data_IF_845478202622
#
_entry.id   IF_845478202622
#
_cell.length_a   1.000
_cell.length_b   1.000
_cell.length_c   1.000
_cell.angle_alpha   90.00
_cell.angle_beta   90.00
_cell.angle_gamma   90.00
#
_symmetry.space_group_name_H-M   'P 1'
#
loop_
_entity.id
_entity.type
_entity.pdbx_description
1 polymer ?
#
# COMPACT_ATOMS: atom_id res chain seq x y z
N UNK A 1 7.30 -10.22 -2.67
CA UNK A 1 8.28 -8.68 -2.91
C UNK A 1 10.03 -8.82 -3.42
N UNK A 2 10.56 -9.79 -2.95
CA UNK A 2 12.06 -9.95 -3.23
C UNK A 2 12.05 -10.39 -4.93
N UNK A 3 13.38 -10.31 -5.66
CA UNK A 3 14.13 -8.88 -5.32
C UNK A 3 14.13 -7.16 -5.03
N UNK A 4 12.94 -6.62 -5.26
CA UNK A 4 12.44 -5.41 -5.38
C UNK A 4 12.70 -4.94 -3.75
N UNK A 5 12.91 -5.74 -2.68
CA UNK A 5 12.61 -4.96 -1.42
C UNK A 5 13.05 -5.15 -0.38
N UNK A 6 14.91 -5.72 -1.39
CA UNK A 6 16.00 -5.92 -0.80
C UNK A 6 16.97 -4.61 -0.19
N UNK A 7 16.51 -3.60 -1.36
CA UNK A 7 17.01 -2.32 -1.30
C UNK A 7 15.78 -1.18 -1.37
N UNK A 8 15.30 -1.55 -1.52
CA UNK A 8 13.76 -0.49 -0.79
C UNK A 8 12.68 -1.24 -0.37
N UNK A 9 12.23 -0.40 0.80
CA UNK A 9 10.83 -0.56 1.42
C UNK A 9 9.76 -0.74 0.63
N UNK A 10 8.90 -1.89 0.92
CA UNK A 10 7.76 -2.41 -0.02
C UNK A 10 7.27 -0.71 -0.07
N UNK A 11 6.82 -0.18 0.70
CA UNK A 11 5.79 0.75 0.57
C UNK A 11 6.26 1.82 -0.59
N UNK A 12 7.29 1.93 -0.68
CA UNK A 12 8.01 2.92 -1.33
C UNK A 12 8.49 2.73 -3.33
N UNK A 13 7.66 0.98 -3.00
CA UNK A 13 7.65 0.33 -4.61
C UNK A 13 6.91 1.76 -5.26
N UNK A 14 6.75 1.68 -6.70
CA UNK A 14 6.28 2.72 -7.21
C UNK A 14 4.72 1.67 -7.87
N UNK A 15 4.01 2.64 -7.90
CA UNK A 15 2.57 2.56 -8.61
C UNK A 15 1.76 3.73 -9.19
N UNK A 16 1.47 3.53 -10.78
CA UNK A 16 0.88 4.64 -11.24
C UNK A 16 1.95 6.27 -11.31
N UNK A 17 3.07 6.28 -10.74
CA UNK A 17 4.07 7.02 -11.43
C UNK A 17 4.27 8.18 -9.97
N UNK A 18 4.13 7.49 -8.62
CA UNK A 18 3.94 7.53 -7.48
C UNK A 18 4.81 6.29 -6.23
N UNK A 19 5.15 6.86 -5.34
CA UNK A 19 5.22 5.32 -4.29
C UNK A 19 3.87 5.20 -3.90
N UNK A 20 4.07 3.90 -3.54
CA UNK A 20 2.48 3.37 -2.84
C UNK A 20 2.43 4.28 -1.88
N UNK A 21 3.20 4.79 -1.01
CA UNK A 21 2.72 5.22 0.91
C UNK A 21 2.28 6.62 0.40
N UNK A 22 2.92 7.24 -0.97
CA UNK A 22 2.44 8.48 -1.26
C UNK A 22 0.52 8.61 -1.79
N UNK A 23 -0.09 7.49 -2.22
CA UNK A 23 -0.56 7.40 -2.72
C UNK A 23 -2.02 7.19 -1.07
N UNK A 24 -1.27 6.36 0.19
CA UNK A 24 -2.34 6.65 1.16
C UNK A 24 -1.98 8.14 1.79
N UNK A 25 -0.78 8.68 1.92
CA UNK A 25 -0.52 10.19 2.53
C UNK A 25 -1.51 10.88 1.44
N UNK A 26 -1.58 10.86 0.27
CA UNK A 26 -2.37 12.14 -0.32
C UNK A 26 -3.75 11.73 -0.09
N UNK A 27 -4.47 10.28 0.03
CA UNK A 27 -5.79 10.45 0.35
C UNK A 27 -6.45 10.86 1.84
N UNK A 28 -5.03 10.72 2.85
CA UNK A 28 -5.47 11.22 3.77
C UNK A 28 -5.28 12.78 4.17
N UNK A 29 -4.47 13.40 3.25
CA UNK A 29 -4.20 14.77 3.28
C UNK A 29 -5.38 15.46 3.23
N UNK A 30 -5.80 14.83 1.61
CA UNK A 30 -7.48 15.35 1.19
C UNK A 30 -8.51 15.25 1.92
N UNK A 31 -8.38 14.36 3.15
CA UNK A 31 -9.60 13.94 4.04
C UNK A 31 -9.33 14.84 5.37
N UNK A 32 -8.53 15.91 5.74
CA UNK A 32 -7.79 16.69 6.56
C UNK A 32 -6.94 16.23 7.44
N UNK A 33 -6.24 14.75 7.77
CA UNK A 33 -5.00 14.50 8.57
C UNK A 33 -3.95 15.10 8.11
N UNK A 34 -3.68 16.28 9.21
CA UNK A 34 -2.32 16.99 9.32
C UNK A 34 -1.29 16.14 10.13
N UNK A 35 -0.86 14.96 11.35
CA UNK A 35 0.06 14.46 11.76
C UNK A 35 0.09 13.08 11.24
N UNK A 36 0.88 12.39 11.01
CA UNK A 36 0.72 10.62 10.78
C UNK A 36 1.67 10.42 11.52
N UNK A 37 2.04 9.15 12.21
CA UNK A 37 3.09 8.06 12.92
C UNK A 37 3.03 6.87 12.44
N UNK A 38 4.52 7.21 11.94
CA UNK A 38 4.81 6.24 11.00
C UNK A 38 5.70 4.61 12.28
N UNK A 39 4.77 3.76 12.35
CA UNK A 39 5.42 2.72 12.78
C UNK A 39 6.58 1.25 11.77
N UNK A 40 7.62 1.96 11.89
CA UNK A 40 8.88 1.37 10.63
C UNK A 40 9.69 0.03 11.41
N UNK A 41 10.10 -0.59 10.51
CA UNK A 41 11.35 -1.76 10.57
C UNK A 41 12.27 -1.57 9.94
N UNK A 42 12.47 -2.79 9.15
CA UNK A 42 13.55 -2.85 7.82
C UNK A 42 13.57 -1.69 7.25
N UNK A 43 14.69 -1.12 6.73
CA UNK A 43 14.66 0.35 6.02
C UNK A 43 13.91 1.32 6.56
N UNK A 44 13.86 1.19 7.72
CA UNK A 44 12.75 2.68 7.99
C UNK A 44 13.19 4.18 7.78
N UNK A 45 14.57 4.13 7.76
CA UNK A 45 15.34 5.56 7.23
C UNK A 45 14.63 6.05 6.29
N UNK A 46 14.73 5.20 5.36
CA UNK A 46 14.06 5.19 3.90
C UNK A 46 12.95 6.08 4.01
N UNK A 47 12.00 5.16 4.75
CA UNK A 47 10.90 5.86 4.68
C UNK A 47 10.70 7.28 5.16
N UNK A 48 11.36 7.58 6.99
CA UNK A 48 11.68 8.67 7.23
C UNK A 48 11.90 9.70 6.22
N UNK A 49 13.31 9.43 5.56
CA UNK A 49 13.97 10.59 5.14
C UNK A 49 12.58 11.01 3.65
N UNK A 50 11.71 10.06 2.88
CA UNK A 50 11.11 10.03 1.96
C UNK A 50 10.07 11.19 2.80
N UNK A 51 9.54 10.48 3.62
CA UNK A 51 8.14 11.57 3.96
C UNK A 51 8.71 12.51 4.77
N UNK A 52 9.73 12.58 5.19
CA UNK A 52 9.95 14.51 5.56
C UNK A 52 10.44 15.39 4.53
N UNK A 53 10.86 14.95 3.20
CA UNK A 53 10.76 15.64 2.14
C UNK A 53 9.87 16.12 1.27
N UNK A 54 8.47 15.09 1.29
CA UNK A 54 7.78 15.02 0.55
C UNK A 54 6.80 15.56 0.83
N UNK A 55 6.48 15.65 2.51
CA UNK A 55 5.66 16.31 3.13
C UNK A 55 5.81 16.90 4.49
N UNK A 56 6.62 18.11 4.29
CA UNK A 56 6.83 18.98 4.98
C UNK A 56 6.42 19.54 5.71
N UNK A 57 4.97 19.62 5.91
CA UNK A 57 4.08 20.51 6.10
C UNK A 57 3.02 19.67 7.34
N UNK A 58 3.45 18.07 7.50
CA UNK A 58 3.10 17.60 8.24
C UNK A 58 3.49 17.03 9.87
N UNK A 59 2.72 17.35 11.05
CA UNK A 59 3.41 16.94 12.00
C UNK A 59 3.77 14.87 11.74
N UNK A 60 5.04 14.65 12.19
CA UNK A 60 5.48 13.59 11.28
C UNK A 60 6.32 12.87 12.58
N UNK A 61 5.64 11.86 13.26
CA UNK A 61 6.41 10.78 14.35
C UNK A 61 6.76 9.57 13.67
N UNK A 62 7.97 9.03 14.25
CA UNK A 62 8.27 7.57 13.65
C UNK A 62 8.55 6.93 14.57
N UNK A 63 8.32 5.90 14.84
CA UNK A 63 8.58 4.92 16.11
C UNK A 63 9.03 3.34 15.42
N UNK A 64 9.99 3.14 15.57
CA UNK A 64 10.81 2.08 15.40
C UNK A 64 10.42 0.42 16.38
N UNK A 65 10.13 -0.09 14.97
CA UNK A 65 9.74 -1.28 15.78
C UNK A 65 11.01 -2.64 15.36
N UNK A 66 11.81 -2.77 16.60
CA UNK A 66 12.78 -3.76 16.44
C UNK A 66 12.50 -5.17 16.22
N UNK A 67 11.47 -5.51 17.08
CA UNK A 67 10.92 -7.40 16.78
C UNK A 67 10.19 -6.85 15.92
N UNK A 68 9.67 -7.85 15.08
CA UNK A 68 8.19 -8.29 14.00
C UNK A 68 7.49 -9.00 14.54
N UNK A 69 6.40 -8.71 15.98
CA UNK A 69 5.83 -9.49 17.07
C UNK A 69 4.27 -9.63 16.14
N UNK A 70 4.35 -8.33 15.20
CA UNK A 70 2.71 -8.29 14.89
C UNK A 70 2.18 -7.20 14.78
N UNK A 71 0.91 -7.11 14.23
CA UNK A 71 0.46 -5.93 14.06
C UNK A 71 -0.23 -4.80 15.16
N UNK A 72 -0.71 -5.57 16.10
CA UNK A 72 -1.03 -5.57 17.27
C UNK A 72 0.34 -4.65 18.36
N UNK A 73 1.61 -5.85 18.38
CA UNK A 73 2.79 -4.77 18.79
C UNK A 73 3.06 -3.74 18.32
N UNK A 74 3.21 -3.67 16.99
CA UNK A 74 3.37 -2.07 16.02
C UNK A 74 2.88 -1.28 17.07
N UNK A 75 1.24 -1.05 16.47
CA UNK A 75 0.34 -0.05 17.40
C UNK A 75 0.55 -0.03 18.61
N UNK A 76 0.78 -0.98 19.74
CA UNK A 76 1.08 -0.74 20.74
C UNK A 76 2.25 0.16 21.56
N UNK A 77 3.30 0.21 19.98
CA UNK A 77 4.48 1.16 20.61
C UNK A 77 4.30 2.72 20.32
N UNK A 78 3.19 3.02 19.56
CA UNK A 78 2.79 4.10 19.63
C UNK A 78 1.85 4.51 21.03
N UNK A 79 1.66 4.08 21.71
CA UNK A 79 0.48 4.03 23.04
C UNK A 79 1.13 5.67 23.83
N UNK A 80 2.53 5.58 23.82
CA UNK A 80 2.58 7.17 24.72
C UNK A 80 2.46 8.44 23.92
N UNK A 81 2.25 7.99 22.60
CA UNK A 81 2.11 9.54 21.33
C UNK A 81 0.91 9.67 21.32
N UNK A 82 -0.33 8.34 21.93
CA UNK A 82 -1.56 8.26 21.20
C UNK A 82 -2.92 7.95 21.65
N UNK A 83 -2.49 7.44 23.16
CA UNK A 83 -3.48 6.88 24.36
C UNK A 83 -4.15 8.41 24.43
N UNK A 84 -4.33 9.43 24.58
CA UNK A 84 -4.70 10.49 25.31
C UNK A 84 -5.56 11.07 24.14
N UNK A 85 -5.26 10.62 22.76
CA UNK A 85 -5.97 11.21 21.69
C UNK A 85 -7.87 10.95 21.43
N UNK A 86 -8.36 12.33 21.15
CA UNK A 86 -10.07 11.60 21.08
C UNK A 86 -10.26 10.62 20.44
N UNK A 87 -9.31 10.46 18.92
CA UNK A 87 -9.84 9.44 18.20
C UNK A 87 -8.67 9.03 17.50
N UNK A 88 -8.27 7.94 16.86
CA UNK A 88 -6.88 7.45 15.95
C UNK A 88 -7.45 6.52 14.81
N UNK A 89 -6.33 7.19 13.54
CA UNK A 89 -6.93 6.19 12.71
C UNK A 89 -6.04 5.41 12.20
N UNK A 90 -5.98 3.84 12.08
CA UNK A 90 -5.11 3.47 11.43
C UNK A 90 -4.95 2.94 10.28
N UNK A 91 -3.89 2.78 9.44
CA UNK A 91 -3.76 2.60 8.10
C UNK A 91 -3.01 1.42 7.85
N UNK A 92 -2.90 0.70 6.89
CA UNK A 92 -1.85 -0.46 6.40
C UNK A 92 -0.81 0.55 5.61
N UNK A 93 0.03 0.16 5.43
CA UNK A 93 1.01 0.61 4.38
C UNK A 93 1.47 -0.28 2.98
N UNK A 94 0.38 -1.50 3.48
CA UNK A 94 0.96 -1.94 2.09
C UNK A 94 -0.46 -2.16 1.52
N UNK A 95 -1.23 -1.61 1.80
CA UNK A 95 -2.85 -1.62 0.79
C UNK A 95 -3.50 -0.14 0.18
N UNK A 96 -3.44 0.10 -0.43
CA UNK A 96 -4.64 1.56 -1.40
C UNK A 96 -5.63 1.25 -1.56
N UNK A 97 -6.70 1.75 -0.45
CA UNK A 97 -8.19 1.57 -0.21
C UNK A 97 -8.44 2.98 -0.47
N UNK A 98 -9.50 2.82 -1.68
CA UNK A 98 -10.69 4.12 -2.25
C UNK A 98 -11.84 3.91 -0.90
N UNK A 99 -11.55 4.83 -0.36
CA UNK A 99 -12.68 5.04 0.86
C UNK A 99 -12.96 6.37 0.96
N UNK A 100 -14.74 7.18 1.59
CA UNK A 100 -14.35 8.33 1.68
C UNK A 100 -14.66 8.43 3.01
N UNK A 101 -12.83 9.03 3.32
CA UNK A 101 -12.73 9.37 4.84
C UNK A 101 -13.07 10.83 5.37
N UNK A 102 -14.04 11.17 4.70
CA UNK A 102 -14.93 12.29 5.70
C UNK A 102 -15.87 12.00 5.83
N UNK A 103 -16.85 11.00 5.32
CA UNK A 103 -17.50 10.33 5.71
C UNK A 103 -17.64 9.24 6.57
N UNK A 104 -16.66 8.33 6.86
CA UNK A 104 -16.01 7.42 7.69
C UNK A 104 -15.86 8.05 9.14
N UNK A 105 -15.26 9.10 9.10
CA UNK A 105 -15.40 10.23 10.02
C UNK A 105 -16.36 10.72 10.94
N UNK A 106 -17.62 11.03 10.12
CA UNK A 106 -18.70 11.75 10.75
C UNK A 106 -19.46 10.55 11.14
N UNK A 107 -19.31 9.07 10.77
CA UNK A 107 -19.91 7.92 11.61
C UNK A 107 -20.50 8.03 13.72
N UNK A 108 -19.67 8.86 13.75
CA UNK A 108 -19.20 9.17 15.55
C UNK A 108 -19.01 8.04 16.43
N UNK A 109 -18.86 6.86 15.93
CA UNK A 109 -18.43 5.66 16.58
C UNK A 109 -17.12 5.04 15.46
N UNK A 110 -16.68 3.69 16.78
CA UNK A 110 -15.23 3.29 16.19
C UNK A 110 -16.05 2.52 14.56
N UNK A 111 -15.23 2.47 13.29
CA UNK A 111 -15.68 1.95 12.39
C UNK A 111 -14.30 0.99 11.85
N UNK A 112 -14.28 -0.19 10.82
CA UNK A 112 -13.38 -0.72 10.08
C UNK A 112 -13.76 -1.16 9.06
N UNK A 113 -12.94 -0.82 8.15
CA UNK A 113 -13.29 -0.58 6.86
C UNK A 113 -13.27 -2.33 6.36
N UNK A 114 -13.98 -2.59 5.34
CA UNK A 114 -14.23 -3.97 5.01
C UNK A 114 -14.94 -3.91 3.94
N UNK A 115 -14.45 -5.12 3.09
CA UNK A 115 -14.44 -6.11 1.90
C UNK A 115 -14.88 -7.00 1.63
N UNK A 116 -15.86 -7.22 0.99
CA UNK A 116 -16.22 -8.84 0.57
C UNK A 116 -15.28 -9.15 -0.06
N UNK A 117 -14.89 -10.87 0.09
CA UNK A 117 -13.52 -11.55 -0.58
C UNK A 117 -14.08 -12.80 -0.92
N UNK A 118 -13.58 -13.34 -2.09
CA UNK A 118 -13.60 -14.88 -1.98
C UNK A 118 -13.03 -15.99 -1.43
N UNK A 119 -12.00 -15.65 -0.72
CA UNK A 119 -11.25 -16.08 -0.21
C UNK A 119 -10.71 -15.66 1.47
N UNK A 120 -11.52 -15.44 2.32
CA UNK A 120 -11.33 -15.09 3.72
C UNK A 120 -10.32 -15.14 4.64
N UNK A 121 -9.46 -16.44 4.58
CA UNK A 121 -8.61 -17.72 5.73
C UNK A 121 -7.52 -16.35 5.78
N UNK A 122 -7.05 -15.71 5.12
CA UNK A 122 -5.76 -14.72 5.07
C UNK A 122 -5.86 -13.64 5.94
N UNK A 123 -6.95 -13.22 5.96
CA UNK A 123 -7.73 -12.05 6.51
C UNK A 123 -8.07 -11.57 7.89
N UNK A 124 -8.44 -10.60 8.35
CA UNK A 124 -9.35 -10.89 10.00
C UNK A 124 -10.64 -10.58 9.04
N UNK A 125 -11.40 -11.18 10.04
CA UNK A 125 -13.01 -11.33 9.26
C UNK A 125 -13.62 -10.95 10.31
N UNK A 126 -15.01 -9.75 9.97
CA UNK A 126 -15.99 -9.68 10.96
C UNK A 126 -17.41 -10.12 10.91
N UNK A 127 -18.05 -10.19 12.40
CA UNK A 127 -19.82 -11.41 12.36
C UNK A 127 -20.26 -9.75 12.15
N UNK A 128 -21.16 -9.28 11.66
CA UNK A 128 -22.55 -8.46 11.88
C UNK A 128 -23.59 -9.23 12.24
N UNK A 129 -24.09 -8.01 13.03
CA UNK A 129 -25.80 -8.27 13.47
C UNK A 129 -26.59 -7.99 12.73
N UNK A 130 -27.60 -8.96 12.32
CA UNK A 130 -28.34 -9.11 11.14
C UNK A 130 -28.97 -7.74 10.56
N UNK A 131 -29.04 -7.33 9.69
CA UNK A 131 -29.67 -6.26 8.89
C UNK A 131 -29.25 -5.04 9.84
N UNK A 132 -27.81 -4.76 9.93
CA UNK A 132 -27.10 -3.33 10.71
C UNK A 132 -25.41 -3.75 10.47
N UNK A 133 -24.95 -2.59 10.63
CA UNK A 133 -23.52 -2.57 10.60
C UNK A 133 -22.57 -2.76 11.58
N UNK A 134 -23.66 -3.04 12.75
CA UNK A 134 -22.79 -3.32 14.02
C UNK A 134 -22.46 -4.41 14.01
N UNK A 135 -20.70 -4.60 14.45
CA UNK A 135 -19.86 -5.71 14.36
C UNK A 135 -20.34 -6.12 15.90
N UNK A 136 -20.42 -7.70 15.63
CA UNK A 136 -20.80 -8.29 17.09
C UNK A 136 -19.40 -9.83 17.15
N UNK A 137 -18.48 -9.96 15.87
CA UNK A 137 -17.69 -10.63 16.51
C UNK A 137 -16.04 -10.50 15.46
N UNK A 138 -14.99 -10.83 15.73
CA UNK A 138 -14.12 -10.70 15.03
C UNK A 138 -13.07 -11.53 15.17
N UNK A 139 -12.54 -12.02 14.23
CA UNK A 139 -11.60 -13.52 14.04
C UNK A 139 -10.40 -13.00 12.79
N UNK A 140 -9.34 -13.15 13.60
CA UNK A 140 -8.01 -13.40 12.55
C UNK A 140 -7.95 -15.10 12.08
N UNK A 141 -7.30 -14.62 10.91
CA UNK A 141 -6.94 -15.86 9.88
C UNK A 141 -7.57 -17.08 10.04
N UNK A 142 -9.28 -17.19 10.41
CA UNK A 142 -9.43 -18.54 11.04
C UNK A 142 -9.03 -19.66 9.52
N UNK A 143 -9.45 -20.95 9.76
CA UNK A 143 -9.67 -22.08 8.83
C UNK A 143 -10.91 -21.78 8.25
N UNK A 144 -11.90 -21.58 8.98
CA UNK A 144 -13.75 -21.63 8.80
C UNK A 144 -13.66 -20.24 9.40
N UNK A 145 -13.33 -19.38 8.54
CA UNK A 145 -13.98 -18.18 8.63
C UNK A 145 -15.55 -17.97 8.70
N UNK A 146 -16.35 -17.38 10.04
CA UNK A 146 -17.13 -17.25 9.90
C UNK A 146 -18.49 -16.55 8.77
N UNK A 147 -17.17 -15.27 8.10
CA UNK A 147 -17.89 -14.69 7.67
C UNK A 147 -16.99 -14.32 6.24
N UNK A 148 -17.36 -14.08 4.95
CA UNK A 148 -16.14 -13.44 3.85
C UNK A 148 -16.04 -12.37 3.65
N UNK A 149 -16.79 -11.48 5.05
CA UNK A 149 -15.90 -9.75 5.13
C UNK A 149 -14.64 -9.74 5.76
N UNK A 150 -13.80 -9.42 4.73
CA UNK A 150 -12.49 -9.05 5.48
C UNK A 150 -12.57 -7.62 5.72
N UNK A 151 -11.06 -7.48 6.95
CA UNK A 151 -11.15 -6.64 7.31
C UNK A 151 -9.59 -5.92 6.34
N UNK A 152 -10.03 -4.75 5.98
CA UNK A 152 -8.80 -4.01 4.68
C UNK A 152 -7.66 -3.70 5.09
N UNK A 153 -7.93 -3.27 6.40
CA UNK A 153 -6.50 -2.11 6.98
C UNK A 153 -6.74 -1.03 7.46
N UNK A 154 -8.02 -0.47 7.67
CA UNK A 154 -8.31 0.78 7.62
C UNK A 154 -9.42 0.62 9.35
N UNK A 155 -9.06 1.63 10.28
CA UNK A 155 -9.56 1.38 11.49
C UNK A 155 -10.03 2.36 12.15
N UNK A 156 -10.67 3.44 12.29
CA UNK A 156 -11.22 4.77 12.42
C UNK A 156 -11.40 3.98 14.06
N UNK A 157 -10.71 4.69 15.49
CA UNK A 157 -11.36 4.04 16.79
C UNK A 157 -11.30 5.81 17.11
N UNK A 158 -12.51 5.45 18.21
CA UNK A 158 -12.92 6.81 18.95
C UNK A 158 -12.57 6.46 19.89
N UNK A 159 -11.99 5.68 21.03
CA UNK A 159 -10.97 5.36 22.21
C UNK A 159 -10.18 4.74 22.09
N UNK A 160 -9.19 5.64 21.78
CA UNK A 160 -7.23 5.27 21.81
C UNK A 160 -7.43 4.33 23.13
N UNK A 161 -7.49 5.05 24.28
CA UNK A 161 -7.26 4.35 25.48
C UNK A 161 -8.11 2.90 25.65
N UNK A 162 -9.25 2.50 25.65
CA UNK A 162 -9.60 1.30 25.64
C UNK A 162 -8.57 0.07 24.65
N UNK A 163 -8.26 0.77 23.27
CA UNK A 163 -7.61 -0.03 22.72
C UNK A 163 -6.19 -0.57 23.44
N UNK A 164 -5.09 0.52 23.43
CA UNK A 164 -4.01 0.88 24.20
C UNK A 164 -4.02 -0.36 25.47
N UNK A 165 -5.11 -0.18 26.53
CA UNK A 165 -5.69 -1.55 27.10
C UNK A 165 -5.65 -2.62 27.09
N UNK A 166 -6.37 -2.55 25.43
CA UNK A 166 -6.13 -4.02 24.89
C UNK A 166 -5.60 -4.84 24.25
N UNK A 167 -4.30 -3.67 23.62
CA UNK A 167 -3.03 -4.07 23.26
C UNK A 167 -1.88 -4.77 24.75
N UNK A 168 -2.64 -3.89 25.67
CA UNK A 168 -1.26 -4.45 27.02
C UNK A 168 -2.28 -5.80 27.43
N UNK A 169 -3.38 -5.91 27.23
CA UNK A 169 -3.54 -7.45 27.96
C UNK A 169 -3.47 -8.31 27.19
N UNK A 170 -3.25 -8.45 25.48
CA UNK A 170 -3.14 -9.10 24.67
C UNK A 170 -1.87 -9.55 25.01
N UNK A 171 -0.57 -8.72 25.32
CA UNK A 171 0.71 -8.77 25.19
C UNK A 171 1.11 -9.41 26.18
N UNK A 172 0.45 -8.57 27.56
CA UNK A 172 0.84 -9.58 29.37
C UNK A 172 0.52 -10.74 29.05
N UNK A 173 -0.94 -11.19 28.73
CA UNK A 173 -1.14 -12.78 28.59
C UNK A 173 -0.69 -13.68 27.82
N UNK A 174 0.44 -12.94 26.82
CA UNK A 174 0.76 -13.59 25.94
C UNK A 174 -0.13 -14.31 24.47
N UNK A 175 -1.24 -13.33 24.48
CA UNK A 175 -2.25 -14.33 22.93
C UNK A 175 -1.30 -13.74 22.15
N UNK A 176 -1.72 -14.62 21.31
CA UNK A 176 -1.17 -14.47 19.82
C UNK A 176 -1.29 -15.35 19.09
N UNK A 177 -1.99 -15.04 17.69
CA UNK A 177 -3.00 -15.71 16.67
C UNK A 177 -1.75 -15.83 15.45
N UNK A 178 -1.89 -16.94 14.77
CA UNK A 178 -0.70 -17.55 14.38
C UNK A 178 0.79 -17.47 14.36
N UNK A 179 1.54 -17.19 15.78
CA UNK A 179 2.71 -17.13 16.48
C UNK A 179 2.74 -15.34 16.65
N UNK A 180 1.91 -14.42 16.43
CA UNK A 180 1.86 -12.59 16.07
C UNK A 180 0.95 -12.07 17.26
N UNK A 181 1.12 -11.18 17.58
CA UNK A 181 0.23 -10.25 18.27
C UNK A 181 -0.28 -9.25 17.40
N UNK A 182 -1.91 -9.73 17.02
CA UNK A 182 -2.79 -9.27 16.17
C UNK A 182 -3.72 -8.28 16.58
N UNK A 183 -3.78 -7.10 16.35
CA UNK A 183 -4.57 -6.03 16.47
C UNK A 183 -6.35 -6.42 16.40
N UNK A 184 -6.41 -7.69 15.61
CA UNK A 184 -8.08 -7.95 15.86
C UNK A 184 -7.98 -8.59 16.92
N UNK A 185 -7.25 -9.57 17.89
CA UNK A 185 -7.46 -9.93 19.03
C UNK A 185 -7.60 -9.16 19.83
N UNK A 186 -6.93 -7.96 20.01
CA UNK A 186 -7.19 -6.33 20.88
C UNK A 186 -8.72 -6.07 20.63
N UNK A 187 -8.87 -5.88 18.93
CA UNK A 187 -10.39 -5.59 18.81
C UNK A 187 -11.80 -6.33 19.14
N UNK A 188 -11.35 -7.44 19.50
CA UNK A 188 -11.85 -8.38 19.70
C UNK A 188 -12.23 -8.39 21.46
N UNK A 189 -11.00 -8.50 21.85
CA UNK A 189 -11.35 -7.77 23.21
C UNK A 189 -12.07 -6.54 24.00
N UNK A 190 -11.93 -5.38 22.76
CA UNK A 190 -12.87 -4.44 22.88
C UNK A 190 -14.10 -4.20 22.94
N UNK A 191 -14.46 -5.40 21.95
CA UNK A 191 -16.50 -5.40 21.78
C UNK A 191 -16.28 -6.27 23.19
N UNK A 192 -15.39 -7.26 23.40
CA UNK A 192 -15.93 -8.07 24.95
C UNK A 192 -15.89 -7.28 26.02
N UNK A 193 -15.48 -6.38 26.33
CA UNK A 193 -15.82 -4.66 27.11
C UNK A 193 -16.57 -4.02 26.78
N UNK A 194 -17.68 -4.31 25.68
CA UNK A 194 -18.90 -3.84 25.36
C UNK A 194 -18.47 -2.52 24.64
N UNK A 195 -17.21 -2.02 24.32
CA UNK A 195 -17.40 -1.72 22.81
C UNK A 195 -17.63 -1.23 21.75
N UNK A 196 -18.70 -0.77 21.10
CA UNK A 196 -19.47 -0.48 19.99
C UNK A 196 -18.21 -0.03 18.77
N UNK A 197 -18.49 -0.80 17.76
CA UNK A 197 -18.02 -0.91 16.49
C UNK A 197 -18.90 -1.42 15.21
N UNK A 198 -18.55 -0.42 14.00
CA UNK A 198 -19.73 -0.31 13.02
C UNK A 198 -18.40 -0.76 11.94
N UNK A 199 -19.05 -1.86 10.91
CA UNK A 199 -18.59 -2.09 9.43
C UNK A 199 -18.51 -0.71 8.44
N UNK A 200 -17.67 0.01 7.66
CA UNK A 200 -18.09 0.71 6.98
C UNK A 200 -16.82 -0.51 5.29
N UNK A 201 -18.22 -0.39 4.61
CA UNK A 201 -17.82 -0.60 3.41
C UNK A 201 -17.42 0.00 2.53
N UNK A 202 -16.52 -0.46 1.58
CA UNK A 202 -15.31 0.04 0.82
C UNK A 202 -15.60 -0.29 -0.63
N UNK A 203 -15.14 0.69 -1.30
CA UNK A 203 -15.43 0.14 -2.61
C UNK A 203 -14.48 -0.32 -3.55
N UNK A 204 -13.11 0.13 -3.06
CA UNK A 204 -11.92 -0.54 -3.69
C UNK A 204 -11.35 -0.79 -2.87
N UNK A 205 -10.41 -1.78 -3.15
CA UNK A 205 -9.20 -2.37 -2.42
C UNK A 205 -8.32 -2.90 -3.41
N UNK A 206 -6.97 -2.11 -3.18
CA UNK A 206 -5.97 -2.83 -4.06
C UNK A 206 -4.82 -3.33 -2.65
N UNK A 207 -4.65 -4.23 -3.38
CA UNK A 207 -3.53 -5.65 -2.79
C UNK A 207 -2.41 -4.93 -3.33
N UNK A 208 -1.09 -4.79 -2.51
CA UNK A 208 0.19 -4.21 -3.19
C UNK A 208 1.22 -5.43 -2.49
N UNK A 209 0.47 -6.37 -2.16
CA UNK A 209 1.38 -7.62 -1.24
C UNK A 209 2.36 -7.97 -2.03
N UNK A 210 2.22 -8.69 -3.45
CA UNK A 210 2.81 -9.28 -4.28
C UNK A 210 3.00 -8.72 -5.69
N UNK A 211 4.06 -8.91 -6.91
CA UNK A 211 4.71 -8.73 -7.82
C UNK A 211 3.65 -8.35 -8.50
N UNK A 212 2.22 -9.37 -8.68
CA UNK A 212 1.54 -9.57 -9.71
C UNK A 212 0.02 -9.07 -9.27
N UNK A 213 0.29 -8.80 -8.11
CA UNK A 213 -1.18 -7.70 -7.56
C UNK A 213 -0.56 -6.14 -7.50
N UNK A 214 0.65 -5.90 -7.30
CA UNK A 214 1.27 -4.73 -7.58
C UNK A 214 0.82 -3.81 -9.07
N UNK A 215 1.50 -4.99 -9.97
CA UNK A 215 0.62 -4.52 -11.28
C UNK A 215 -0.69 -4.34 -11.94
N UNK A 216 -1.46 -5.42 -10.92
CA UNK A 216 -2.95 -4.59 -11.45
C UNK A 216 -3.25 -3.48 -10.66
N UNK A 217 -2.90 -3.47 -9.63
CA UNK A 217 -3.17 -1.90 -8.59
C UNK A 217 -2.42 -1.13 -9.52
N UNK A 218 -1.10 -1.31 -10.08
CA UNK A 218 -0.57 -0.13 -11.37
C UNK A 218 -1.56 0.26 -12.21
N UNK A 219 -2.37 -1.28 -13.12
CA UNK A 219 -3.30 -0.94 -14.46
C UNK A 219 -4.56 -0.54 -13.73
N UNK A 220 -4.92 -0.46 -13.01
CA UNK A 220 -6.40 0.32 -12.22
C UNK A 220 -5.64 1.67 -11.68
N UNK A 221 -4.80 2.33 -11.13
CA UNK A 221 -4.63 3.78 -10.81
C UNK A 221 -4.40 4.30 -12.07
N UNK A 222 -3.02 3.91 -13.04
CA UNK A 222 -3.09 4.15 -14.13
C UNK A 222 -4.32 4.88 -15.44
N UNK A 223 -5.38 4.27 -14.94
CA UNK A 223 -6.66 4.59 -15.58
C UNK A 223 -7.13 5.73 -15.32
N UNK A 224 -6.71 6.10 -13.73
CA UNK A 224 -7.77 7.40 -13.10
C UNK A 224 -6.84 8.64 -14.05
N UNK A 225 -5.68 8.51 -14.09
CA UNK A 225 -4.37 9.51 -14.25
C UNK A 225 -4.92 10.32 -16.09
N UNK A 226 -4.51 11.77 -15.64
CA UNK A 226 -4.83 12.33 -17.14
C UNK A 226 -3.60 11.86 -17.71
N UNK A 227 -3.88 12.04 -18.96
CA UNK A 227 -3.03 10.89 -20.26
C UNK A 227 -2.86 12.39 -21.13
N UNK A 228 -1.52 13.25 -21.03
CA UNK A 228 -1.28 14.38 -21.99
C UNK A 228 -1.12 13.58 -23.32
N UNK A 229 -1.52 13.37 -24.22
CA UNK A 229 -1.05 12.77 -25.60
C UNK A 229 -0.13 13.81 -26.98
N UNK A 230 -0.59 14.95 -26.45
CA UNK A 230 -0.47 15.99 -27.44
C UNK A 230 1.40 16.13 -27.28
N UNK A 231 1.69 16.28 -25.74
CA UNK A 231 2.87 16.65 -24.78
C UNK A 231 3.80 15.48 -25.52
N UNK A 232 3.38 13.76 -25.06
CA UNK A 232 4.11 13.03 -25.25
C UNK A 232 4.30 12.99 -26.52
N UNK A 233 3.85 13.03 -28.11
CA UNK A 233 4.07 13.07 -29.19
C UNK A 233 4.67 14.16 -29.52
N UNK A 234 4.70 15.21 -28.57
CA UNK A 234 5.98 16.39 -29.04
C UNK A 234 7.51 15.84 -28.26
N UNK A 235 7.71 15.07 -26.96
CA UNK A 235 8.55 14.79 -26.72
C UNK A 235 8.95 13.62 -27.14
N UNK A 236 8.42 12.60 -27.11
CA UNK A 236 8.66 11.39 -28.21
C UNK A 236 8.22 11.28 -29.84
N UNK A 237 9.20 11.87 -30.46
CA UNK A 237 8.51 12.26 -31.97
C UNK A 237 8.55 10.48 -32.62
N UNK A 238 9.60 9.73 -32.24
CA UNK A 238 10.02 8.27 -32.48
C UNK A 238 8.85 7.52 -31.71
N UNK A 239 8.23 7.82 -30.91
CA UNK A 239 7.62 6.63 -30.11
C UNK A 239 6.28 6.96 -30.29
N UNK A 240 5.40 5.51 -30.15
CA UNK A 240 3.99 5.46 -30.11
C UNK A 240 3.81 4.93 -28.50
N UNK A 241 3.34 6.15 -28.09
CA UNK A 241 2.83 5.75 -26.36
C UNK A 241 1.50 5.41 -26.68
N UNK A 242 0.83 4.09 -25.99
CA UNK A 242 -0.20 4.06 -25.88
C UNK A 242 -1.10 3.97 -24.50
N UNK A 243 -2.11 4.87 -24.12
CA UNK A 243 -2.42 4.83 -22.72
C UNK A 243 -2.83 3.52 -21.96
N UNK A 244 -3.05 3.27 -20.86
CA UNK A 244 -3.10 4.50 -19.86
C UNK A 244 -1.33 4.55 -19.60
N UNK A 245 -0.89 5.22 -19.38
CA UNK A 245 0.79 5.19 -18.90
C UNK A 245 1.41 6.72 -17.81
N UNK A 246 2.30 6.29 -17.32
CA UNK A 246 2.59 7.18 -16.39
C UNK A 246 4.16 7.84 -16.98
N UNK A 247 4.92 8.85 -17.28
CA UNK A 247 5.65 9.03 -17.66
C UNK A 247 6.89 10.15 -16.61
N UNK A 248 7.68 9.62 -16.28
CA UNK A 248 8.21 10.33 -15.21
C UNK A 248 9.50 11.69 -16.01
N UNK A 249 9.69 12.77 -14.82
CA UNK A 249 10.85 13.86 -15.71
C UNK A 249 11.81 13.09 -15.90
N UNK A 250 12.59 14.02 -17.34
CA UNK A 250 13.72 13.73 -17.91
C UNK A 250 13.96 12.10 -18.49
N UNK A 251 13.03 10.98 -18.59
CA UNK A 251 12.59 9.82 -19.15
C UNK A 251 12.96 10.31 -20.82
N UNK A 252 13.74 9.07 -21.51
CA UNK A 252 14.20 9.59 -22.51
C UNK A 252 13.46 7.89 -23.68
N UNK A 253 12.70 8.54 -24.73
CA UNK A 253 11.91 7.17 -25.08
C UNK A 253 12.22 7.19 -26.99
N UNK A 254 12.76 6.46 -27.62
CA UNK A 254 13.08 6.48 -29.11
C UNK A 254 13.05 5.20 -29.30
N UNK A 255 12.18 5.45 -30.77
CA UNK A 255 11.89 4.30 -31.38
C UNK A 255 11.46 2.72 -31.01
N UNK A 256 10.36 3.31 -29.90
CA UNK A 256 9.49 2.47 -29.05
C UNK A 256 8.19 2.47 -29.09
N UNK A 257 7.59 1.31 -28.49
CA UNK A 257 6.20 1.27 -28.15
C UNK A 257 6.33 0.91 -26.61
N UNK A 258 4.96 2.09 -26.07
CA UNK A 258 5.17 2.40 -24.70
C UNK A 258 3.48 1.91 -24.37
N UNK A 259 3.76 1.27 -23.68
CA UNK A 259 1.64 1.00 -23.00
C UNK A 259 1.08 -0.19 -23.91
N UNK A 260 -0.06 -0.47 -23.40
CA UNK A 260 -0.70 0.36 -22.12
C UNK A 260 -0.50 -0.05 -20.30
N UNK A 261 -0.50 0.71 -19.61
CA UNK A 261 -0.58 -0.09 -18.13
C UNK A 261 1.22 0.65 -18.07
N UNK A 262 2.02 1.19 -18.47
CA UNK A 262 3.39 1.26 -18.10
C UNK A 262 3.48 2.52 -17.09
N UNK A 263 4.15 1.90 -16.08
CA UNK A 263 4.76 3.32 -15.46
C UNK A 263 6.14 3.55 -15.40
N UNK A 264 6.46 4.75 -15.19
CA UNK A 264 8.43 4.94 -15.38
C UNK A 264 8.42 6.34 -14.22
N UNK A 265 9.38 5.82 -13.83
CA UNK A 265 10.18 7.10 -13.00
C UNK A 265 10.95 7.92 -13.87
N UNK A 266 11.67 8.92 -12.72
CA UNK A 266 12.70 9.56 -13.81
C UNK A 266 13.85 9.50 -13.84
N UNK A 267 13.76 9.38 -15.47
CA UNK A 267 15.61 9.33 -15.85
C UNK A 267 15.64 7.91 -16.57
N UNK A 268 14.69 7.68 -16.46
CA UNK A 268 14.07 6.45 -17.23
C UNK A 268 14.51 6.27 -18.93
N UNK A 269 14.90 5.41 -19.44
CA UNK A 269 15.71 5.41 -20.77
C UNK A 269 15.43 4.12 -21.97
N UNK A 270 14.60 4.44 -22.93
CA UNK A 270 13.66 3.24 -23.76
C UNK A 270 14.28 3.54 -24.75
N UNK A 271 14.84 2.66 -25.71
CA UNK A 271 15.35 2.59 -27.03
C UNK A 271 14.79 1.29 -27.76
N UNK A 272 14.29 1.97 -28.94
CA UNK A 272 13.83 0.24 -29.85
C UNK A 272 13.31 -0.63 -28.99
N UNK A 273 12.14 -0.43 -28.56
CA UNK A 273 12.08 -1.60 -27.80
C UNK A 273 10.13 -1.55 -27.63
N UNK A 274 9.71 -2.69 -27.09
CA UNK A 274 7.90 -2.67 -26.89
C UNK A 274 7.97 -2.83 -25.24
N UNK A 275 6.86 -2.11 -24.25
CA UNK A 275 6.65 -2.27 -23.03
C UNK A 275 5.15 -2.16 -22.66
N UNK A 276 4.48 -3.64 -22.54
CA UNK A 276 3.29 -3.39 -22.33
C UNK A 276 3.13 -4.14 -20.14
N UNK A 277 1.94 -3.17 -19.74
CA UNK A 277 2.08 -3.89 -18.10
C UNK A 277 3.52 -4.07 -17.62
N UNK A 278 4.04 -2.71 -17.47
CA UNK A 278 5.57 -2.73 -16.71
C UNK A 278 5.38 -1.39 -15.47
N UNK A 279 6.08 -2.51 -14.79
CA UNK A 279 6.96 -0.78 -13.47
C UNK A 279 8.30 -0.35 -13.89
N UNK A 280 8.89 0.63 -13.96
CA UNK A 280 10.64 0.65 -14.47
C UNK A 280 11.11 1.82 -13.32
N UNK A 281 11.35 1.23 -12.29
CA UNK A 281 12.76 2.44 -11.55
C UNK A 281 12.96 3.32 -12.28
N UNK A 282 13.58 4.23 -11.20
CA UNK A 282 14.30 4.96 -11.44
C UNK A 282 16.10 5.01 -12.27
N UNK A 283 15.89 5.93 -13.03
CA UNK A 283 17.58 5.49 -14.23
C UNK A 283 17.53 3.74 -14.61
N UNK A 284 16.22 3.36 -14.95
CA UNK A 284 15.87 2.20 -15.30
C UNK A 284 16.68 1.83 -16.85
N UNK A 285 17.50 0.96 -18.02
CA UNK A 285 17.58 1.56 -19.20
C UNK A 285 17.25 0.02 -20.16
N UNK A 286 16.93 -0.07 -21.03
CA UNK A 286 16.21 -0.10 -21.48
C UNK A 286 16.35 -0.76 -23.12
N UNK A 287 16.80 -1.33 -23.58
CA UNK A 287 17.16 -1.14 -25.06
C UNK A 287 17.00 -2.84 -25.87
N UNK A 288 16.28 -1.96 -26.86
CA UNK A 288 16.05 -3.71 -27.45
C UNK A 288 15.15 -5.02 -27.30
N UNK A 289 14.14 -4.63 -26.46
CA UNK A 289 13.36 -5.26 -25.50
C UNK A 289 12.01 -5.57 -25.64
N UNK A 290 11.31 -6.73 -25.47
CA UNK A 290 9.69 -6.85 -25.74
C UNK A 290 9.21 -7.63 -24.45
N UNK A 291 9.06 -6.77 -23.48
CA UNK A 291 8.48 -7.28 -22.30
C UNK A 291 7.45 -6.74 -21.85
N UNK A 292 6.40 -7.27 -21.32
CA UNK A 292 5.50 -7.45 -20.23
C UNK A 292 5.19 -8.18 -19.33
N UNK A 293 3.80 -7.91 -18.34
CA UNK A 293 3.89 -8.06 -16.81
C UNK A 293 5.21 -7.94 -16.12
N UNK A 294 5.81 -7.36 -16.19
CA UNK A 294 7.14 -6.79 -15.91
C UNK A 294 7.59 -5.91 -14.56
N UNK A 295 8.25 -5.98 -13.94
CA UNK A 295 9.43 -5.05 -12.71
C UNK A 295 10.44 -4.98 -12.65
N UNK A 296 10.83 -3.50 -12.93
CA UNK A 296 12.44 -3.32 -13.41
C UNK A 296 13.12 -2.23 -12.32
N UNK A 297 13.78 -2.99 -11.55
CA UNK A 297 14.86 -2.45 -10.61
C UNK A 297 15.40 -1.03 -11.18
N UNK A 298 15.79 0.15 -9.67
CA UNK A 298 16.28 1.29 -10.40
C UNK A 298 17.57 0.88 -10.34
N UNK A 299 18.36 1.65 -11.59
CA UNK A 299 19.24 1.91 -12.56
C UNK A 299 19.45 0.68 -13.40
N UNK A 300 18.90 -0.54 -13.63
CA UNK A 300 18.68 -1.76 -14.30
C UNK A 300 18.89 -1.60 -15.27
N UNK A 301 19.86 -2.45 -16.08
CA UNK A 301 20.14 -2.51 -17.56
C UNK A 301 19.55 -3.70 -18.53
N UNK A 302 18.87 -3.74 -18.95
CA UNK A 302 17.75 -5.12 -19.61
C UNK A 302 17.93 -4.60 -21.40
N UNK A 303 19.14 -5.85 -21.96
CA UNK A 303 19.20 -5.76 -23.37
C UNK A 303 18.42 -6.67 -24.45
N UNK A 304 18.18 -7.05 -24.84
CA UNK A 304 17.80 -7.92 -25.96
C UNK A 304 16.55 -9.28 -25.36
N UNK A 305 16.18 -8.87 -24.24
CA UNK A 305 15.31 -9.92 -23.97
C UNK A 305 13.88 -9.53 -24.43
N UNK A 306 13.29 -10.80 -23.85
CA UNK A 306 12.06 -10.62 -24.69
C UNK A 306 10.83 -11.48 -23.48
N UNK A 307 9.90 -10.78 -23.08
CA UNK A 307 9.18 -12.07 -22.20
C UNK A 307 8.64 -11.40 -20.75
N UNK A 308 8.45 -11.29 -19.85
CA UNK A 308 8.64 -11.15 -18.37
C UNK A 308 9.39 -11.13 -17.49
N UNK A 309 9.27 -9.93 -16.52
CA UNK A 309 10.77 -10.14 -15.90
C UNK A 309 10.07 -9.28 -14.70
N UNK A 310 11.27 -10.06 -13.68
CA UNK A 310 11.04 -9.20 -11.97
C UNK A 310 12.38 -8.88 -11.63
N UNK A 311 13.53 -7.77 -11.59
CA UNK A 311 14.28 -7.36 -11.63
C UNK A 311 14.54 -6.75 -10.51
N UNK A 312 15.43 -6.84 -9.48
CA UNK A 312 15.99 -6.16 -8.61
C UNK A 312 17.06 -4.63 -9.17
N UNK A 313 17.38 -3.84 -8.15
CA UNK A 313 17.99 -2.80 -8.81
C UNK A 313 19.57 -3.01 -8.92
N UNK A 314 20.35 -1.97 -9.77
CA UNK A 314 20.85 -2.52 -10.15
C UNK A 314 21.61 -4.03 -11.12
N UNK A 315 20.72 -4.61 -11.35
CA UNK A 315 20.51 -5.69 -12.24
C UNK A 315 21.06 -5.35 -13.46
N UNK A 316 22.07 -6.57 -14.23
CA UNK A 316 22.69 -6.23 -15.53
C UNK A 316 21.97 -7.43 -16.36
N UNK A 317 21.15 -7.24 -17.56
CA UNK A 317 20.96 -8.81 -18.45
C UNK A 317 20.97 -8.12 -19.51
N UNK A 318 21.77 -8.87 -20.38
CA UNK A 318 22.30 -8.71 -21.92
C UNK A 318 21.99 -10.25 -22.60
N UNK A 319 20.93 -10.06 -23.01
CA UNK A 319 20.85 -11.69 -24.14
C UNK A 319 21.61 -11.35 -25.41
N UNK A 320 22.46 -12.52 -25.60
CA UNK A 320 23.32 -12.75 -26.92
C UNK A 320 22.25 -13.05 -27.92
#
# INVERSE_FOLDING_TARGET
MRPHTHTHPKVLLQVAGKPMLDHIIDDLVAAGVDGLTFVVGYLGDRIEQHVRKHYPSLDLHFVRQEEMLGLGHAIALCKQIHKDDDRLLIVLGDTIVKANFPEMFALGTSALAVKEVDDPRRFGTVELRKGTSDIIGLVEKAEKPPTNLAIVGVYLLNDPALLFRGLDHIIDNNIRTKGEIQLTDALAWMLGQGHRMQSYTIDEWLDCGKPETLLETNRRLLADLPQPMDEWRRRFPTAIIVPPVAIGEKCVIENSIVGPNVSMRHGVRIIGSILRDCTLGKEAELTQVNLHDSMVGESATVEGVRGSLSIGDHTVIIAR
#
